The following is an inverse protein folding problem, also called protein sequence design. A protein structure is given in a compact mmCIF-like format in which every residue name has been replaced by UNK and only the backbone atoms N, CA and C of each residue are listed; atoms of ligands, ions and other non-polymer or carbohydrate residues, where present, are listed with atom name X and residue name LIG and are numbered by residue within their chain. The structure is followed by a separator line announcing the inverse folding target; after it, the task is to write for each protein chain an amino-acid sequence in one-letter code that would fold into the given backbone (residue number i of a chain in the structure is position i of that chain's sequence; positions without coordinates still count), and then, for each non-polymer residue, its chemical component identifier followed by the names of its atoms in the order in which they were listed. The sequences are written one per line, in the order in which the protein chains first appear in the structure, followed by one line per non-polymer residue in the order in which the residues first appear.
data_IF_010659338761
#
_entry.id   IF_010659338761
#
_cell.length_a   1.000
_cell.length_b   1.000
_cell.length_c   1.000
_cell.angle_alpha   90.00
_cell.angle_beta   90.00
_cell.angle_gamma   90.00
#
_symmetry.space_group_name_H-M   'P 1'
#
loop_
_entity.id
_entity.type
_entity.pdbx_description
1 polymer ?
#
# COMPACT_ATOMS: atom_id res chain seq x y z
N UNK A 1 28.76 10.01 5.62
CA UNK A 1 28.17 10.63 4.53
C UNK A 1 26.62 11.49 5.06
N UNK A 2 26.63 12.51 4.58
CA UNK A 2 25.32 13.28 4.65
C UNK A 2 24.12 12.43 3.60
N UNK A 3 23.22 11.67 4.21
CA UNK A 3 22.37 10.76 3.85
C UNK A 3 21.32 12.17 2.94
N UNK A 4 21.47 12.19 1.84
CA UNK A 4 20.66 13.67 1.18
C UNK A 4 19.08 13.21 1.20
N UNK A 5 18.41 14.16 1.82
CA UNK A 5 16.65 13.45 2.06
C UNK A 5 16.36 13.43 0.99
N UNK A 6 15.74 12.29 0.37
CA UNK A 6 14.87 12.13 -0.70
C UNK A 6 13.87 13.29 -0.98
N UNK A 7 14.17 13.53 -2.60
CA UNK A 7 13.01 14.90 -3.10
C UNK A 7 11.63 14.21 -3.37
N UNK A 8 10.98 13.92 -2.24
CA UNK A 8 9.60 13.15 -2.76
C UNK A 8 8.74 14.32 -2.22
N UNK A 9 7.73 14.47 -3.69
CA UNK A 9 7.28 15.49 -3.58
C UNK A 9 5.65 14.92 -2.76
N UNK A 10 4.74 15.51 -2.18
CA UNK A 10 3.38 14.83 -2.30
C UNK A 10 2.69 14.95 -3.73
N UNK A 11 1.74 13.46 -3.47
CA UNK A 11 1.09 12.99 -4.68
C UNK A 11 -0.91 14.32 -4.53
N UNK A 12 -0.86 14.70 -5.84
CA UNK A 12 -1.98 15.39 -5.07
C UNK A 12 -3.59 14.30 -5.62
N UNK A 13 -4.56 14.60 -5.14
CA UNK A 13 -5.56 13.91 -5.23
C UNK A 13 -5.50 14.18 -6.98
N UNK A 14 -5.92 14.65 -7.22
CA UNK A 14 -6.22 15.17 -8.64
C UNK A 14 -5.45 14.08 -9.72
N UNK A 15 -4.41 13.69 -9.30
CA UNK A 15 -3.59 12.86 -9.86
C UNK A 15 -3.48 11.33 -9.90
N UNK A 16 -4.23 11.19 -9.22
CA UNK A 16 -4.75 9.77 -8.82
C UNK A 16 -6.02 9.11 -9.71
N UNK A 17 -5.82 8.08 -10.52
CA UNK A 17 -6.13 7.02 -11.41
C UNK A 17 -7.68 6.85 -10.29
N UNK A 18 -8.84 7.30 -11.41
CA UNK A 18 -10.32 6.82 -10.98
C UNK A 18 -10.85 5.45 -10.60
N UNK A 19 -10.49 4.52 -11.31
CA UNK A 19 -10.62 3.05 -11.70
C UNK A 19 -9.49 2.30 -10.32
N UNK A 20 -10.02 1.43 -9.41
CA UNK A 20 -9.79 0.79 -8.43
C UNK A 20 -8.30 0.13 -8.87
N UNK A 21 -8.40 -0.57 -9.77
CA UNK A 21 -7.43 -1.27 -10.55
C UNK A 21 -6.12 -0.21 -10.79
N UNK A 22 -6.77 0.35 -11.59
CA UNK A 22 -5.50 1.46 -12.33
C UNK A 22 -4.99 2.00 -11.05
N UNK A 23 -5.65 3.04 -10.21
CA UNK A 23 -5.05 3.48 -8.61
C UNK A 23 -3.97 2.06 -7.99
N UNK A 24 -4.74 1.00 -7.77
CA UNK A 24 -3.58 -0.08 -7.57
C UNK A 24 -2.12 -0.70 -8.06
N UNK A 25 -2.22 -0.43 -9.28
CA UNK A 25 -1.13 -0.20 -10.80
C UNK A 25 0.02 0.74 -9.96
N UNK A 26 -0.62 2.20 -9.97
CA UNK A 26 0.02 3.31 -10.35
C UNK A 26 0.89 3.53 -9.18
N UNK A 27 0.28 3.21 -7.82
CA UNK A 27 0.60 3.65 -6.84
C UNK A 27 1.58 2.06 -6.44
N UNK A 28 2.26 1.22 -7.34
CA UNK A 28 3.35 0.70 -7.54
C UNK A 28 4.90 1.85 -7.82
N UNK A 29 5.54 1.72 -7.27
CA UNK A 29 6.99 2.66 -7.60
C UNK A 29 6.69 4.10 -6.75
N UNK A 30 5.71 4.28 -6.47
CA UNK A 30 5.26 5.86 -5.36
C UNK A 30 5.75 5.59 -4.33
N UNK A 31 5.91 6.58 -3.32
CA UNK A 31 6.11 6.27 -1.94
C UNK A 31 5.59 6.72 -0.71
N UNK A 32 5.48 5.88 0.27
CA UNK A 32 4.51 5.67 1.78
C UNK A 32 5.68 6.44 2.36
N UNK A 33 5.04 7.62 2.80
CA UNK A 33 6.14 8.80 3.71
C UNK A 33 5.26 8.51 5.27
N UNK A 34 5.86 8.88 6.31
CA UNK A 34 5.62 9.22 7.46
C UNK A 34 6.49 10.17 8.72
N UNK A 35 5.89 11.18 8.47
CA UNK A 35 6.92 12.55 9.26
C UNK A 35 6.34 12.35 10.60
N UNK A 36 7.39 11.72 11.67
CA UNK A 36 7.45 11.51 12.68
C UNK A 36 8.13 12.53 13.50
N UNK A 37 8.06 13.20 14.89
CA UNK A 37 8.74 13.77 15.52
C UNK A 37 10.38 13.53 15.75
N UNK A 38 10.28 11.95 15.99
CA UNK A 38 11.63 11.47 15.71
C UNK A 38 12.45 11.08 14.42
N UNK A 39 11.60 11.77 13.12
CA UNK A 39 12.60 11.52 12.08
C UNK A 39 11.43 10.87 11.03
N UNK A 40 11.85 11.13 9.91
CA UNK A 40 11.06 10.80 8.65
C UNK A 40 11.18 9.43 8.36
N UNK A 41 9.99 8.61 8.45
CA UNK A 41 10.06 7.10 7.45
C UNK A 41 9.73 7.28 6.09
N UNK A 42 10.21 6.82 4.87
CA UNK A 42 9.87 6.74 3.97
C UNK A 42 10.31 5.19 3.18
N UNK A 43 9.38 4.83 2.20
CA UNK A 43 10.15 3.54 1.68
C UNK A 43 9.26 3.60 0.48
N UNK A 44 9.58 2.80 -1.25
CA UNK A 44 9.04 2.73 -2.76
C UNK A 44 7.71 1.65 -2.17
N UNK A 45 6.80 1.72 -2.68
CA UNK A 45 5.20 0.94 -2.76
C UNK A 45 6.00 0.10 -3.64
N UNK A 46 6.21 -1.35 -3.24
CA UNK A 46 6.74 -2.38 -4.36
C UNK A 46 5.56 -3.31 -4.82
N UNK A 47 4.20 -3.25 -3.80
CA UNK A 47 2.93 -4.40 -4.32
C UNK A 47 1.93 -3.60 -3.72
N UNK A 48 0.77 -3.88 -4.27
CA UNK A 48 -0.54 -3.30 -3.89
C UNK A 48 -1.44 -4.48 -3.98
N UNK A 49 -2.52 -4.77 -3.65
CA UNK A 49 -3.85 -5.41 -4.47
C UNK A 49 -5.32 -4.46 -4.32
N UNK A 50 -5.80 -4.52 -5.32
CA UNK A 50 -7.20 -4.29 -5.96
C UNK A 50 -8.41 -4.34 -4.87
N UNK A 51 -9.37 -3.94 -4.52
CA UNK A 51 -10.45 -4.45 -4.08
C UNK A 51 -11.64 -3.61 -4.78
N UNK A 52 -11.82 -3.89 -6.56
CA UNK A 52 -12.82 -3.39 -6.86
C UNK A 52 -14.21 -3.16 -6.28
N UNK A 53 -15.15 -2.06 -6.78
CA UNK A 53 -16.55 -2.06 -6.78
C UNK A 53 -17.32 -3.71 -7.06
N UNK A 54 -17.92 -4.29 -6.50
CA UNK A 54 -18.57 -5.34 -6.78
C UNK A 54 -17.55 -6.62 -5.91
N UNK A 55 -16.72 -6.49 -5.71
CA UNK A 55 -15.29 -7.63 -5.48
C UNK A 55 -15.91 -7.96 -3.84
N UNK A 56 -16.39 -9.72 -3.48
CA UNK A 56 -16.98 -10.12 -2.50
C UNK A 56 -15.97 -10.58 -2.06
N UNK A 57 -14.95 -9.73 -1.78
CA UNK A 57 -13.48 -10.38 -0.75
C UNK A 57 -13.73 -8.55 -0.13
N UNK A 58 -14.06 -7.55 -0.97
CA UNK A 58 -13.64 -6.42 -0.15
C UNK A 58 -14.86 -6.21 1.28
N UNK A 59 -14.53 -5.47 1.79
CA UNK A 59 -14.92 -4.87 3.17
C UNK A 59 -16.02 -4.29 2.98
N UNK A 60 -16.07 -3.35 1.92
CA UNK A 60 -17.27 -2.73 1.10
C UNK A 60 -18.46 -3.14 0.38
N UNK A 61 -18.17 -4.88 0.14
CA UNK A 61 -19.21 -5.32 -0.83
C UNK A 61 -19.95 -5.50 -0.24
N UNK A 62 -20.39 -5.45 1.06
CA UNK A 62 -22.37 -5.30 1.34
C UNK A 62 -22.63 -3.74 2.10
N UNK A 63 -21.91 -3.12 1.69
CA UNK A 63 -22.23 -1.28 1.66
C UNK A 63 -21.65 -1.15 3.24
N UNK A 64 -21.73 0.11 3.17
CA UNK A 64 -21.19 0.93 4.60
C UNK A 64 -21.68 0.52 5.76
N UNK A 65 -21.01 -0.13 6.68
CA UNK A 65 -20.57 -0.25 7.92
C UNK A 65 -19.85 0.91 8.97
N UNK A 66 -20.39 0.70 10.31
CA UNK A 66 -20.01 1.40 10.71
C UNK A 66 -17.88 1.30 11.03
N UNK A 67 -17.53 0.37 10.75
CA UNK A 67 -15.87 0.20 11.05
C UNK A 67 -15.07 0.42 9.50
N UNK A 68 -16.25 0.28 8.67
CA UNK A 68 -15.44 0.67 7.14
C UNK A 68 -15.85 1.74 6.23
N UNK A 69 -16.68 3.12 7.28
CA UNK A 69 -16.53 4.22 6.91
C UNK A 69 -15.28 4.65 6.13
N UNK A 70 -14.30 4.48 6.18
CA UNK A 70 -13.18 5.47 6.07
C UNK A 70 -12.90 4.83 3.96
N UNK A 71 -13.44 3.91 4.14
CA UNK A 71 -13.34 3.22 2.25
C UNK A 71 -14.13 4.16 1.68
N UNK A 72 -15.77 4.99 2.12
CA UNK A 72 -16.66 5.57 1.75
C UNK A 72 -16.11 7.09 1.53
N UNK A 73 -14.75 7.49 1.85
CA UNK A 73 -14.19 8.77 1.59
C UNK A 73 -14.05 8.89 -0.11
N UNK A 74 -13.71 10.33 -0.11
CA UNK A 74 -13.14 10.40 -1.64
C UNK A 74 -11.84 9.92 -1.52
N UNK A 75 -11.17 9.51 -2.77
CA UNK A 75 -10.26 8.73 -3.53
C UNK A 75 -8.80 9.28 -2.39
N UNK A 76 -7.89 8.24 -2.00
CA UNK A 76 -7.02 9.15 -1.13
C UNK A 76 -6.70 9.23 0.42
N UNK A 77 -7.94 8.51 0.63
CA UNK A 77 -7.85 8.70 2.14
C UNK A 77 -7.56 6.90 2.79
N UNK A 78 -6.92 7.26 3.82
CA UNK A 78 -6.06 5.74 4.44
C UNK A 78 -7.39 5.05 5.07
N UNK A 79 -7.87 3.52 4.81
CA UNK A 79 -8.71 2.74 5.42
C UNK A 79 -7.24 1.77 6.22
N UNK A 80 -7.76 2.37 7.86
CA UNK A 80 -6.79 1.40 8.24
C UNK A 80 -7.59 0.00 9.60
N UNK A 81 -7.01 -0.96 9.67
CA UNK A 81 -8.29 -2.15 10.34
C UNK A 81 -6.98 -3.20 10.76
N UNK A 82 -7.71 -3.47 12.19
CA UNK A 82 -7.23 -4.64 12.87
C UNK A 82 -7.75 -5.98 12.16
N UNK A 83 -7.24 -6.59 11.45
CA UNK A 83 -7.17 -8.18 10.74
C UNK A 83 -7.05 -8.71 11.64
N UNK A 84 -7.53 -10.03 11.88
CA UNK A 84 -7.91 -11.05 12.80
C UNK A 84 -6.65 -10.66 13.56
N UNK A 85 -6.67 -10.12 14.44
CA UNK A 85 -6.81 -9.40 16.03
C UNK A 85 -5.26 -9.28 15.74
N UNK A 86 -4.59 -9.63 14.83
CA UNK A 86 -2.82 -9.31 14.83
C UNK A 86 -1.93 -8.05 14.33
N UNK A 87 -2.50 -7.90 13.19
CA UNK A 87 -1.93 -6.46 12.71
C UNK A 87 -2.98 -5.39 12.00
N UNK A 88 -2.69 -4.58 11.85
CA UNK A 88 -3.29 -3.47 11.04
C UNK A 88 -2.63 -3.57 9.59
N UNK A 89 -3.40 -3.02 8.59
CA UNK A 89 -3.61 -3.02 7.30
C UNK A 89 -3.95 -2.00 6.67
N UNK A 90 -2.83 -1.14 6.09
CA UNK A 90 -3.02 -0.15 5.48
C UNK A 90 -3.98 -0.21 3.78
N UNK A 91 -4.85 0.49 3.90
CA UNK A 91 -5.94 0.60 2.74
C UNK A 91 -5.80 2.47 2.09
N UNK A 92 -5.88 2.46 1.21
CA UNK A 92 -6.56 3.71 0.37
C UNK A 92 -7.78 4.01 -0.55
N UNK A 93 -8.97 4.33 -0.07
CA UNK A 93 -10.01 4.81 -0.99
C UNK A 93 -9.62 4.80 -2.01
N UNK A 94 -10.50 4.45 -2.79
CA UNK A 94 -10.27 4.68 -4.39
C UNK A 94 -11.32 5.39 -5.44
N UNK A 95 -12.40 4.96 -4.98
CA UNK A 95 -13.72 6.11 -6.02
C UNK A 95 -14.30 6.86 -5.33
N UNK A 96 -15.23 7.53 -5.82
CA UNK A 96 -16.15 8.83 -5.50
C UNK A 96 -16.29 8.68 -4.58
N UNK A 97 -16.85 9.46 -3.89
CA UNK A 97 -17.42 9.58 -1.92
C UNK A 97 -18.90 8.74 -1.83
N UNK A 98 -18.74 7.97 -1.09
CA UNK A 98 -20.02 7.04 -1.23
C UNK A 98 -20.05 6.00 -1.50
N UNK A 99 -18.95 5.45 -2.91
CA UNK A 99 -18.96 4.22 -3.67
C UNK A 99 -18.67 3.12 -3.10
N UNK A 100 -17.56 3.95 -2.32
CA UNK A 100 -17.08 2.16 -1.02
C UNK A 100 -16.08 0.90 -2.36
N UNK A 101 -14.59 1.58 -2.12
CA UNK A 101 -13.57 0.60 -3.13
C UNK A 101 -12.27 0.79 -2.21
N UNK A 102 -11.03 0.26 -2.32
CA UNK A 102 -9.77 0.42 -2.32
C UNK A 102 -8.79 -0.17 -2.71
N UNK A 103 -7.74 -0.05 -2.12
CA UNK A 103 -6.21 -0.71 -2.39
C UNK A 103 -6.01 -0.86 -1.06
N UNK A 104 -4.96 -2.08 -1.40
CA UNK A 104 -4.16 -2.53 -0.36
C UNK A 104 -2.74 -2.34 -0.53
N UNK A 105 -1.76 -1.48 0.62
CA UNK A 105 -0.66 -1.14 0.37
C UNK A 105 0.24 -2.41 0.81
N UNK A 106 0.62 -3.74 0.40
CA UNK A 106 1.38 -4.94 0.80
C UNK A 106 2.55 -4.59 1.55
N UNK A 107 3.58 -4.25 0.95
CA UNK A 107 5.14 -4.07 0.43
C UNK A 107 5.86 -3.16 0.26
N UNK A 108 6.58 -2.29 1.25
CA UNK A 108 7.37 -1.45 1.03
C UNK A 108 8.74 -1.57 0.51
N UNK A 109 9.93 -1.14 -0.17
CA UNK A 109 11.28 -1.31 -0.25
C UNK A 109 11.69 -0.02 1.15
N UNK A 110 12.14 -0.18 1.84
CA UNK A 110 12.58 0.76 3.45
C UNK A 110 13.59 1.78 2.87
N UNK A 111 13.67 3.01 2.92
CA UNK A 111 14.52 3.56 2.11
C UNK A 111 15.42 5.06 3.43
N UNK A 112 14.06 5.69 4.34
CA UNK A 112 13.90 6.68 5.30
C UNK A 112 14.20 5.99 6.44
N UNK A 113 14.33 6.26 7.60
CA UNK A 113 14.40 6.05 9.27
C UNK A 113 14.34 4.29 9.18
N UNK A 114 15.30 3.66 8.82
CA UNK A 114 15.45 2.47 9.13
C UNK A 114 15.62 2.41 10.25
N UNK A 115 16.38 2.96 11.12
CA UNK A 115 16.58 2.82 12.98
C UNK A 115 15.04 2.46 14.03
N UNK A 116 14.23 3.39 13.04
CA UNK A 116 13.25 3.45 13.61
C UNK A 116 12.34 2.27 13.16
N UNK A 117 12.38 1.90 12.32
CA UNK A 117 11.89 0.69 11.77
C UNK A 117 11.81 -0.70 12.07
N UNK A 118 13.71 -0.69 12.55
CA UNK A 118 14.35 -1.84 12.94
C UNK A 118 13.85 -1.75 14.38
N UNK A 119 13.92 -0.54 15.52
CA UNK A 119 13.22 -0.28 16.42
C UNK A 119 12.04 -1.00 16.98
N UNK A 120 11.27 -0.74 16.02
CA UNK A 120 9.96 -1.63 16.05
C UNK A 120 9.61 -2.97 15.93
N UNK A 121 10.74 -3.51 15.07
CA UNK A 121 10.61 -4.54 14.16
C UNK A 121 11.98 -5.34 14.52
N UNK A 122 12.76 -5.50 15.88
CA UNK A 122 14.21 -6.21 16.11
C UNK A 122 14.49 -7.65 15.91
N UNK A 123 15.77 -7.81 15.21
CA UNK A 123 16.26 -8.51 14.79
C UNK A 123 15.31 -9.43 13.46
N UNK A 124 15.00 -8.73 12.61
CA UNK A 124 14.78 -8.72 11.13
C UNK A 124 16.11 -7.89 10.52
N UNK A 125 15.87 -8.85 9.10
CA UNK A 125 16.86 -8.25 7.99
C UNK A 125 15.59 -6.86 7.62
N UNK A 126 17.20 -6.14 7.01
CA UNK A 126 16.27 -5.52 6.23
C UNK A 126 15.08 -5.16 4.93
N UNK A 127 15.31 -6.12 4.15
CA UNK A 127 14.48 -7.38 3.57
C UNK A 127 13.03 -7.56 4.06
N UNK A 128 13.11 -7.90 5.37
CA UNK A 128 11.72 -8.29 5.76
C UNK A 128 10.53 -7.36 6.76
N UNK A 129 12.11 -5.81 7.06
CA UNK A 129 11.46 -4.78 7.44
C UNK A 129 9.58 -4.56 7.24
N UNK A 130 9.35 -4.10 5.85
CA UNK A 130 7.83 -4.09 5.43
C UNK A 130 8.03 -4.92 4.37
N UNK A 131 8.21 -5.40 4.18
CA UNK A 131 7.51 -7.14 3.33
C UNK A 131 6.03 -7.91 3.81
N UNK A 132 5.17 -7.07 3.64
CA UNK A 132 3.73 -7.55 3.60
C UNK A 132 2.81 -6.85 4.35
N UNK A 133 1.86 -6.80 4.27
CA UNK A 133 0.93 -5.54 4.91
C UNK A 133 1.15 -5.47 6.50
N UNK A 134 0.97 -6.75 7.20
CA UNK A 134 1.02 -6.27 8.26
C UNK A 134 2.36 -5.89 8.87
N UNK A 135 3.63 -6.19 7.89
CA UNK A 135 5.19 -5.91 8.55
C UNK A 135 5.39 -4.68 8.13
N UNK A 136 4.54 -3.70 7.21
CA UNK A 136 4.38 -2.57 6.30
C UNK A 136 4.11 -1.96 8.05
N UNK A 137 2.90 -1.75 8.17
CA UNK A 137 1.97 -0.91 9.52
C UNK A 137 3.06 -0.86 10.61
N UNK A 138 3.68 -2.15 11.00
CA UNK A 138 4.49 -2.12 12.26
C UNK A 138 5.81 -1.13 11.81
N UNK A 139 6.70 -1.54 10.54
CA UNK A 139 7.53 -0.90 10.33
C UNK A 139 6.99 0.86 10.61
N UNK A 140 6.06 1.12 10.21
CA UNK A 140 5.12 2.52 9.80
C UNK A 140 5.40 3.22 10.89
N UNK A 141 4.85 2.37 12.15
CA UNK A 141 4.28 2.54 13.05
C UNK A 141 2.65 3.27 12.90
N UNK A 142 2.02 2.64 11.88
CA UNK A 142 0.59 2.73 11.56
C UNK A 142 -0.13 1.78 12.73
N UNK A 143 -1.33 2.62 13.13
CA UNK A 143 -2.39 2.23 14.29
C UNK A 143 -3.77 2.81 13.69
N UNK A 144 -4.73 1.99 14.45
CA UNK A 144 -6.08 3.00 14.18
C UNK A 144 -6.29 4.54 14.32
N UNK A 145 -5.34 4.41 14.56
CA UNK A 145 -5.74 6.34 14.69
C UNK A 145 -4.78 7.10 13.31
N UNK A 146 -4.73 6.27 12.48
CA UNK A 146 -4.65 6.72 11.06
C UNK A 146 -5.37 6.68 9.83
N UNK A 147 -7.02 5.82 10.36
CA UNK A 147 -8.23 5.43 9.98
C UNK A 147 -8.57 7.09 9.54
N UNK A 148 -8.82 6.97 8.10
CA UNK A 148 -9.51 8.22 7.61
C UNK A 148 -8.53 9.83 7.22
N UNK A 149 -7.41 8.88 7.21
CA UNK A 149 -6.32 10.33 7.23
C UNK A 149 -6.22 10.31 6.07
N UNK A 150 -5.86 11.53 5.12
CA UNK A 150 -5.84 11.92 3.51
C UNK A 150 -4.28 11.71 3.74
N UNK A 151 -4.34 11.15 2.62
CA UNK A 151 -2.79 10.95 1.67
C UNK A 151 -2.40 11.45 1.32
N UNK A 152 -3.24 12.32 1.09
CA UNK A 152 -2.48 13.56 -0.56
C UNK A 152 -1.96 14.67 -0.04
N UNK A 153 -2.33 14.90 1.74
CA UNK A 153 -1.86 16.23 2.70
C UNK A 153 -0.37 16.84 2.51
N UNK A 154 0.84 15.58 2.14
CA UNK A 154 2.17 16.17 1.92
C UNK A 154 2.80 15.83 3.87
N UNK A 155 1.94 15.57 4.36
CA UNK A 155 2.10 16.01 5.30
C UNK A 155 1.95 14.54 6.93
N UNK A 156 2.32 14.26 7.92
CA UNK A 156 1.79 13.04 8.85
C UNK A 156 2.52 12.20 7.97
N UNK A 157 1.21 11.15 7.62
CA UNK A 157 0.96 10.08 6.38
C UNK A 157 0.87 10.63 5.38
N UNK A 158 1.33 10.13 4.62
CA UNK A 158 0.97 10.48 3.27
C UNK A 158 1.79 9.85 1.49
N UNK A 159 1.18 9.79 0.83
CA UNK A 159 1.68 9.26 -0.29
C UNK A 159 2.37 10.37 -1.43
N UNK A 160 4.05 9.99 -2.06
CA UNK A 160 4.53 10.95 -2.79
C UNK A 160 5.08 10.64 -3.48
N UNK A 161 5.60 11.12 -4.61
CA UNK A 161 6.63 10.65 -5.91
C UNK A 161 7.91 11.36 -5.75
N UNK A 162 8.87 10.29 -6.82
CA UNK A 162 9.81 10.65 -7.29
C UNK A 162 9.29 10.50 -8.42
N UNK A 163 9.99 11.76 -9.55
CA UNK A 163 9.68 11.40 -10.73
C UNK A 163 10.54 10.16 -11.40
N UNK A 164 9.88 9.57 -11.91
CA UNK A 164 10.93 8.28 -12.25
C UNK A 164 9.68 7.77 -13.40
N UNK A 165 11.09 7.15 -14.69
CA UNK A 165 10.30 6.74 -15.83
C UNK A 165 9.10 5.59 -15.61
N UNK A 166 8.33 5.34 -16.38
CA UNK A 166 7.55 3.67 -16.68
C UNK A 166 8.74 2.68 -16.26
N UNK A 167 8.56 1.74 -15.26
CA UNK A 167 8.66 1.20 -14.66
C UNK A 167 7.36 -0.42 -15.06
N UNK A 168 8.03 -1.43 -15.44
CA UNK A 168 7.33 -2.89 -15.77
C UNK A 168 6.64 -3.05 -14.58
N UNK A 169 5.45 -3.20 -14.29
CA UNK A 169 4.59 -3.75 -13.35
C UNK A 169 3.70 -4.97 -13.67
N UNK A 170 4.32 -5.91 -12.60
CA UNK A 170 3.67 -7.64 -12.54
C UNK A 170 2.21 -7.93 -11.88
N UNK A 171 1.73 -8.77 -12.68
CA UNK A 171 0.49 -8.75 -12.19
C UNK A 171 -0.14 -10.46 -11.76
N UNK A 172 -0.59 -10.70 -10.99
CA UNK A 172 -1.20 -11.88 -10.44
C UNK A 172 -1.86 -12.04 -9.57
N UNK A 173 -2.42 -13.25 -9.09
CA UNK A 173 -3.41 -13.15 -8.08
C UNK A 173 -3.14 -12.31 -6.37
N UNK A 174 -4.37 -12.29 -5.69
CA UNK A 174 -4.38 -11.87 -4.30
C UNK A 174 -4.36 -13.15 -3.41
N UNK A 175 -3.13 -12.70 -2.19
CA UNK A 175 -3.13 -13.44 -1.22
C UNK A 175 -3.88 -13.45 0.12
N UNK A 176 -4.16 -14.68 0.26
CA UNK A 176 -4.76 -14.41 1.70
C UNK A 176 -6.75 -14.69 1.87
N UNK A 177 -6.96 -14.90 0.53
CA UNK A 177 -8.20 -15.08 -0.01
C UNK A 177 -9.05 -16.83 0.03
N UNK A 178 -10.51 -16.69 0.35
CA UNK A 178 -11.01 -17.70 0.05
C UNK A 178 -11.70 -18.08 -1.06
N UNK A 179 -12.35 -16.56 -1.78
CA UNK A 179 -12.81 -16.48 -3.00
C UNK A 179 -12.10 -15.48 -3.73
N UNK A 180 -12.72 -15.59 -4.75
CA UNK A 180 -12.62 -14.66 -5.89
C UNK A 180 -10.55 -15.04 -6.47
N UNK A 181 -10.44 -15.89 -5.67
CA UNK A 181 -8.76 -15.99 -5.81
C UNK A 181 -8.25 -16.29 -7.11
N UNK A 182 -8.20 -16.10 -8.01
CA UNK A 182 -8.49 -16.37 -9.51
C UNK A 182 -8.16 -14.59 -10.80
N UNK A 183 -9.04 -14.16 -9.35
CA UNK A 183 -8.86 -12.68 -9.90
C UNK A 183 -7.42 -12.14 -10.37
N UNK A 184 -6.86 -11.75 -11.24
CA UNK A 184 -5.44 -10.99 -11.18
C UNK A 184 -5.27 -9.44 -11.10
N UNK A 185 -5.86 -9.27 -9.46
CA UNK A 185 -5.84 -7.74 -8.89
C UNK A 185 -4.28 -7.53 -7.99
N UNK A 186 -3.73 -8.37 -7.71
CA UNK A 186 -2.56 -7.80 -7.10
C UNK A 186 -0.92 -7.41 -8.52
N UNK A 187 -1.02 -6.29 -7.68
CA UNK A 187 0.77 -5.84 -8.64
C UNK A 187 1.54 -5.60 -8.54
N UNK A 188 3.16 -5.87 -8.43
CA UNK A 188 4.18 -5.44 -7.95
C UNK A 188 5.38 -5.22 -8.87
N UNK A 189 6.08 -4.40 -8.11
CA UNK A 189 7.74 -4.35 -8.75
C UNK A 189 8.02 -5.76 -9.16
N UNK A 190 8.41 -6.11 -10.54
CA UNK A 190 9.31 -7.31 -10.92
C UNK A 190 10.67 -7.09 -10.22
N UNK A 191 11.19 -8.13 -9.76
CA UNK A 191 12.66 -8.24 -9.51
C UNK A 191 12.61 -8.08 -7.88
N UNK A 192 11.99 -7.09 -7.64
CA UNK A 192 12.00 -6.74 -6.19
C UNK A 192 12.15 -7.57 -5.15
N UNK A 193 13.01 -7.43 -4.37
CA UNK A 193 13.46 -8.56 -3.20
C UNK A 193 12.48 -8.17 -1.94
N UNK A 194 11.46 -6.99 -2.20
CA UNK A 194 10.94 -6.64 -1.22
C UNK A 194 9.12 -6.65 -0.90
N UNK A 195 9.07 -7.53 -3.00
CA UNK A 195 7.94 -8.15 -2.61
C UNK A 195 7.32 -9.25 -1.72
N UNK A 196 5.68 -8.91 -1.51
CA UNK A 196 5.87 -9.90 -0.59
C UNK A 196 5.06 -11.41 -1.23
N UNK A 197 4.70 -12.84 0.09
CA UNK A 197 4.31 -14.50 -0.27
C UNK A 197 5.26 -14.80 -1.42
N UNK A 198 4.84 -15.89 -1.78
CA UNK A 198 5.95 -17.13 -2.33
C UNK A 198 6.14 -16.34 -3.40
N UNK A 199 7.36 -17.10 -4.23
CA UNK A 199 8.02 -16.41 -5.58
C UNK A 199 7.14 -17.48 -6.29
N UNK A 200 6.60 -18.41 -6.41
CA UNK A 200 5.82 -19.59 -7.41
C UNK A 200 4.62 -18.48 -8.16
N UNK A 201 4.29 -17.01 -7.11
CA UNK A 201 2.89 -16.43 -7.45
C UNK A 201 3.60 -15.21 -8.26
N UNK A 202 5.15 -15.07 -8.71
CA UNK A 202 5.47 -13.92 -8.66
C UNK A 202 6.01 -14.25 -10.46
N UNK A 203 6.09 -15.35 -10.87
CA UNK A 203 6.78 -15.56 -11.92
C UNK A 203 5.84 -14.91 -13.23
N UNK A 204 6.26 -13.88 -13.53
CA UNK A 204 5.35 -13.46 -15.18
C UNK A 204 5.13 -14.22 -16.45
N UNK A 205 3.47 -14.49 -16.31
CA UNK A 205 3.24 -15.01 -17.75
C UNK A 205 4.32 -14.90 -18.75
N UNK A 206 5.37 -15.89 -19.43
CA UNK A 206 5.89 -15.67 -20.51
C UNK A 206 4.80 -15.38 -21.19
N UNK A 207 4.80 -14.32 -21.93
CA UNK A 207 4.37 -13.82 -23.00
C UNK A 207 4.79 -14.34 -24.36
N UNK A 208 3.50 -15.20 -24.33
CA UNK A 208 3.51 -16.68 -25.71
C UNK A 208 3.57 -15.70 -27.04
N UNK A 209 3.91 -16.31 -28.18
CA UNK A 209 4.12 -15.81 -29.39
C UNK A 209 2.91 -15.54 -29.97
#
# INVERSE_FOLDING_TARGET
MRNEALQIRPLRREDLPIDTVELARFMVGKYLVHDLPEGRLSGRIVETEAYPLGDSTSHAFIGRRPYNGSMFLARGHAYVRLTYGVSYMLNMSSEAQEVGAGILLRAVEPLEGLALMEARRPGVPLRDLARGPGRLTVAFGIGQAFDGRDLCTGRGLWIGVIETGDAPIGVTTRIGLSREMHRPLRFFEPGSAFVSGPRKLLTIPHSGA
#
